data_IF_822069194869
#
_entry.id   IF_822069194869
#
_cell.length_a   1.000
_cell.length_b   1.000
_cell.length_c   1.000
_cell.angle_alpha   90.00
_cell.angle_beta   90.00
_cell.angle_gamma   90.00
#
_symmetry.space_group_name_H-M   'P 1'
#
loop_
_entity.id
_entity.type
_entity.pdbx_description
1 polymer ?
#
# COMPACT_ATOMS: atom_id res chain seq x y z
N UNK A 1 0.26 -5.58 -14.76
CA UNK A 1 -0.24 -4.27 -15.81
C UNK A 1 1.01 -2.99 -16.27
N UNK A 2 2.51 -3.37 -15.88
CA UNK A 2 3.08 -2.24 -15.82
C UNK A 2 3.88 -1.54 -16.90
N UNK A 3 3.27 -1.64 -17.99
CA UNK A 3 3.94 -1.05 -19.37
C UNK A 3 2.37 -0.09 -19.40
N UNK A 4 1.47 -0.30 -19.25
CA UNK A 4 0.35 0.76 -19.25
C UNK A 4 0.57 2.04 -18.62
N UNK A 5 1.04 1.79 -16.85
CA UNK A 5 1.13 2.96 -16.45
C UNK A 5 2.28 3.87 -16.55
N UNK A 6 3.63 3.18 -17.31
CA UNK A 6 4.54 3.55 -18.08
C UNK A 6 3.80 4.71 -18.61
N UNK A 7 3.56 3.90 -19.76
CA UNK A 7 2.38 5.05 -21.16
C UNK A 7 1.65 5.90 -20.14
N UNK A 8 1.01 5.83 -19.21
CA UNK A 8 0.17 6.63 -18.22
C UNK A 8 1.38 7.67 -17.94
N UNK A 9 2.06 7.42 -17.26
CA UNK A 9 3.25 8.52 -16.89
C UNK A 9 3.88 9.24 -17.59
N UNK A 10 4.19 9.05 -18.91
CA UNK A 10 4.57 9.77 -20.23
C UNK A 10 4.02 10.26 -20.83
N UNK A 11 2.44 10.37 -20.41
CA UNK A 11 1.15 11.02 -21.17
C UNK A 11 1.40 12.29 -20.34
N UNK A 12 1.29 12.06 -18.96
CA UNK A 12 0.70 13.05 -17.84
C UNK A 12 2.03 13.77 -17.65
N UNK A 13 3.15 13.38 -17.78
CA UNK A 13 4.96 13.83 -17.40
C UNK A 13 4.81 13.48 -16.06
N UNK A 14 4.34 12.37 -15.29
CA UNK A 14 4.49 12.28 -14.10
C UNK A 14 6.23 11.79 -13.80
N UNK A 15 6.83 12.00 -13.30
CA UNK A 15 7.97 11.96 -13.03
C UNK A 15 8.83 10.88 -11.77
N UNK A 16 9.80 10.30 -12.07
CA UNK A 16 10.07 9.41 -11.38
C UNK A 16 9.79 9.57 -9.92
N UNK A 17 10.55 10.71 -9.56
CA UNK A 17 10.81 11.18 -7.89
C UNK A 17 9.08 11.31 -7.52
N UNK A 18 8.57 11.78 -8.19
CA UNK A 18 7.21 11.75 -7.72
C UNK A 18 6.40 10.84 -7.45
N UNK A 19 6.38 9.15 -8.12
CA UNK A 19 5.92 8.34 -7.83
C UNK A 19 7.08 7.67 -7.17
N UNK A 20 8.29 8.28 -6.40
CA UNK A 20 8.77 7.17 -5.50
C UNK A 20 7.97 7.82 -4.55
N UNK A 21 8.18 9.17 -4.10
CA UNK A 21 7.28 10.25 -3.01
C UNK A 21 5.72 9.95 -2.80
N UNK A 22 4.88 9.89 -3.67
CA UNK A 22 3.52 9.37 -3.50
C UNK A 22 3.81 8.03 -2.84
N UNK A 23 4.20 6.91 -3.46
CA UNK A 23 4.53 5.54 -2.78
C UNK A 23 5.15 5.57 -0.96
N UNK A 24 5.95 6.58 -0.66
CA UNK A 24 6.08 6.74 0.57
C UNK A 24 4.87 7.64 1.55
N UNK A 25 4.68 8.59 1.00
CA UNK A 25 3.45 9.04 1.63
C UNK A 25 2.27 8.32 1.48
N UNK A 26 2.06 7.08 0.49
CA UNK A 26 0.91 6.34 1.03
C UNK A 26 1.24 5.39 1.97
N UNK A 27 2.57 4.77 1.98
CA UNK A 27 2.57 4.27 3.44
C UNK A 27 2.60 4.80 4.59
N UNK A 28 2.68 5.59 4.71
CA UNK A 28 2.83 6.69 5.55
C UNK A 28 1.43 6.99 6.34
N UNK A 29 0.92 7.06 5.37
CA UNK A 29 -1.04 7.49 5.58
C UNK A 29 -1.20 5.90 6.07
N UNK A 30 -1.05 5.21 5.50
CA UNK A 30 -1.30 3.70 5.66
C UNK A 30 -0.68 3.23 6.95
N UNK A 31 0.60 3.39 7.80
CA UNK A 31 0.76 3.33 9.25
C UNK A 31 -0.23 4.17 9.86
N UNK A 32 -0.42 5.81 9.75
CA UNK A 32 -0.81 6.45 10.63
C UNK A 32 -2.71 6.06 10.97
N UNK A 33 -3.57 5.80 9.70
CA UNK A 33 -4.34 5.33 9.51
C UNK A 33 -4.82 3.79 10.48
N UNK A 34 -3.69 3.28 10.42
CA UNK A 34 -4.18 2.40 11.01
C UNK A 34 -3.42 2.18 12.76
N UNK A 35 -2.70 2.90 12.82
CA UNK A 35 -2.37 3.38 14.66
C UNK A 35 -3.35 4.24 14.65
N UNK A 36 -4.30 4.64 14.05
CA UNK A 36 -5.34 5.66 14.60
C UNK A 36 -6.55 4.65 14.80
N UNK A 37 -6.57 3.88 14.12
CA UNK A 37 -7.81 2.58 13.94
C UNK A 37 -8.57 3.01 13.07
N UNK A 38 -8.36 3.97 12.17
CA UNK A 38 -9.25 4.19 10.81
C UNK A 38 -9.88 3.17 10.67
N UNK A 39 -9.38 1.73 10.12
CA UNK A 39 -9.71 0.37 9.49
C UNK A 39 -10.56 -0.48 10.61
N UNK A 40 -10.52 0.02 11.79
CA UNK A 40 -11.65 -0.78 12.55
C UNK A 40 -12.46 -1.47 11.97
N UNK A 41 -13.51 -0.71 11.80
CA UNK A 41 -14.82 -1.17 11.19
C UNK A 41 -15.00 -1.69 10.06
N UNK A 42 -13.60 -1.72 9.42
CA UNK A 42 -13.71 -2.18 7.92
C UNK A 42 -13.22 -3.31 7.87
N UNK A 43 -11.98 -3.74 8.53
CA UNK A 43 -11.13 -4.98 8.71
C UNK A 43 -12.20 -5.99 9.73
N UNK A 44 -12.02 -7.00 8.94
CA UNK A 44 -13.00 -8.65 9.25
C UNK A 44 -11.61 -9.28 9.81
N UNK A 45 -11.38 -9.75 11.14
CA UNK A 45 -10.55 -10.54 11.27
C UNK A 45 -10.63 -12.02 11.15
N UNK A 46 -9.41 -12.64 10.13
CA UNK A 46 -9.72 -14.03 9.79
C UNK A 46 -8.50 -14.93 11.09
N UNK A 47 -9.16 -15.82 11.07
CA UNK A 47 -8.30 -16.74 11.99
C UNK A 47 -7.53 -17.39 11.11
N UNK A 48 -5.98 -17.46 11.35
CA UNK A 48 -5.02 -18.58 10.85
C UNK A 48 -4.80 -19.56 11.40
N UNK A 49 -4.99 -20.69 10.90
CA UNK A 49 -4.34 -22.22 11.23
C UNK A 49 -2.93 -22.32 10.94
N UNK A 50 -2.35 -21.97 11.69
CA UNK A 50 -0.93 -21.87 12.01
C UNK A 50 -0.63 -23.28 12.20
N UNK A 51 0.10 -23.60 10.84
CA UNK A 51 0.41 -25.07 11.31
C UNK A 51 1.85 -24.24 12.56
N UNK A 52 1.94 -25.07 13.82
CA UNK A 52 3.03 -25.10 14.73
C UNK A 52 4.45 -25.03 14.33
N UNK A 53 4.85 -24.27 13.89
CA UNK A 53 6.28 -23.23 13.84
C UNK A 53 7.25 -24.05 14.81
N UNK A 54 8.15 -25.14 14.38
CA UNK A 54 9.55 -25.18 15.24
C UNK A 54 10.50 -24.08 14.25
N UNK A 55 10.30 -23.00 15.09
CA UNK A 55 11.36 -21.81 14.84
C UNK A 55 12.46 -22.12 14.84
#
# INVERSE_FOLDING_TARGET
>A
MGITAKKVAEIYRVNRKEMELHACYSHKRAVEARDAGKFADEIITVNRNLKSGHF
#
